data_IF_766827481683
#
_entry.id   IF_766827481683
#
_cell.length_a   1.000
_cell.length_b   1.000
_cell.length_c   1.000
_cell.angle_alpha   90.00
_cell.angle_beta   90.00
_cell.angle_gamma   90.00
#
_symmetry.space_group_name_H-M   'P 1'
#
loop_
_entity.id
_entity.type
_entity.pdbx_description
1 polymer ?
#
# COMPACT_ATOMS: atom_id res chain seq x y z
N UNK A 1 -4.09 10.97 -16.29
CA UNK A 1 -3.38 10.76 -17.71
C UNK A 1 -2.98 8.74 -18.09
N UNK A 2 -2.40 7.80 -17.19
CA UNK A 2 -2.39 6.56 -17.25
C UNK A 2 -3.73 5.39 -17.49
N UNK A 3 -4.56 6.18 -16.48
CA UNK A 3 -5.76 5.27 -16.21
C UNK A 3 -6.61 6.14 -17.13
N UNK A 4 -6.24 6.95 -17.75
CA UNK A 4 -7.69 7.33 -19.33
C UNK A 4 -7.21 6.92 -20.43
N UNK A 5 -5.75 6.95 -20.41
CA UNK A 5 -5.19 6.43 -21.61
C UNK A 5 -5.45 4.61 -21.57
N UNK A 6 -5.30 4.03 -20.44
CA UNK A 6 -5.89 2.57 -20.46
C UNK A 6 -7.43 2.89 -20.80
N UNK A 7 -8.48 3.09 -20.05
CA UNK A 7 -10.05 3.35 -20.37
C UNK A 7 -9.81 3.60 -21.62
N UNK A 8 -9.11 4.76 -22.34
CA UNK A 8 -9.58 4.85 -24.07
C UNK A 8 -8.97 3.51 -24.59
N UNK A 9 -8.54 2.52 -23.95
CA UNK A 9 -7.59 1.15 -24.72
C UNK A 9 -6.61 1.36 -25.68
N UNK A 10 -5.78 2.44 -25.29
CA UNK A 10 -3.96 2.87 -25.96
C UNK A 10 -3.30 1.73 -25.25
N UNK A 11 -3.47 1.15 -24.59
CA UNK A 11 -2.86 0.07 -23.91
C UNK A 11 -3.19 -0.89 -23.38
N UNK A 12 -3.28 -1.75 -23.70
CA UNK A 12 -4.28 -3.55 -22.54
C UNK A 12 -4.10 -3.37 -21.39
N UNK A 13 -2.53 -2.85 -20.62
CA UNK A 13 -2.77 -3.36 -19.08
C UNK A 13 -1.66 -2.24 -18.75
N UNK A 14 -1.55 -2.30 -17.07
CA UNK A 14 -0.64 -1.14 -16.66
C UNK A 14 -0.41 -2.16 -15.20
N UNK A 15 1.16 -2.01 -15.42
CA UNK A 15 1.44 -2.80 -14.10
C UNK A 15 2.59 -1.63 -13.33
N UNK A 16 1.78 -1.41 -11.96
CA UNK A 16 2.31 -0.85 -10.99
C UNK A 16 1.92 -1.39 -9.32
N UNK A 17 2.17 -0.67 -8.27
CA UNK A 17 1.61 -0.88 -6.68
C UNK A 17 0.41 -1.09 -6.71
N UNK A 18 0.02 -2.49 -6.46
CA UNK A 18 -1.33 -3.22 -5.53
C UNK A 18 -2.45 -2.34 -5.09
N UNK A 19 -2.09 -1.36 -4.12
CA UNK A 19 -2.87 -0.18 -3.76
C UNK A 19 -2.96 0.46 -4.46
N UNK A 20 -1.98 1.33 -5.80
CA UNK A 20 -2.34 2.41 -6.41
C UNK A 20 -3.50 1.24 -7.66
N UNK A 21 -3.02 0.53 -7.89
CA UNK A 21 -4.26 -0.10 -9.24
C UNK A 21 -5.54 -0.40 -8.06
N UNK A 22 -5.72 -0.57 -7.35
CA UNK A 22 -6.80 -0.82 -6.75
C UNK A 22 -7.63 0.75 -6.72
N UNK A 23 -6.76 1.74 -6.14
CA UNK A 23 -7.84 3.20 -6.60
C UNK A 23 -8.12 3.61 -7.51
N UNK A 24 -7.47 2.73 -8.90
CA UNK A 24 -7.80 3.13 -9.81
C UNK A 24 -9.25 1.70 -10.45
N UNK A 25 -9.60 0.96 -9.94
CA UNK A 25 -10.14 -0.24 -9.84
C UNK A 25 -12.23 0.61 -8.68
N UNK A 26 -11.48 0.56 -7.40
CA UNK A 26 -12.32 1.75 -6.79
C UNK A 26 -13.19 2.64 -7.47
N UNK A 27 -12.29 3.55 -8.23
CA UNK A 27 -12.79 5.10 -8.72
C UNK A 27 -13.88 4.41 -9.97
N UNK A 28 -13.80 3.08 -10.82
CA UNK A 28 -14.31 3.05 -11.82
C UNK A 28 -14.26 1.40 -12.19
N UNK A 29 -15.51 0.91 -11.10
CA UNK A 29 -14.95 -0.69 -10.76
C UNK A 29 -15.52 -1.49 -11.91
N UNK A 30 -16.37 -0.57 -12.79
CA UNK A 30 -16.82 -1.33 -14.35
C UNK A 30 -15.95 -0.95 -15.16
N UNK A 31 -15.17 -0.08 -15.53
CA UNK A 31 -14.18 -0.05 -16.04
C UNK A 31 -12.86 -0.89 -16.21
N UNK A 32 -12.37 -1.41 -14.92
CA UNK A 32 -11.13 -1.67 -14.32
C UNK A 32 -11.26 -2.83 -13.96
N UNK A 33 -10.09 -3.95 -13.81
CA UNK A 33 -9.93 -5.12 -12.80
C UNK A 33 -8.59 -5.28 -12.50
N UNK A 34 -8.49 -5.91 -11.06
CA UNK A 34 -7.01 -6.30 -10.93
C UNK A 34 -7.09 -7.91 -11.04
N UNK A 35 -6.25 -8.05 -11.99
CA UNK A 35 -5.48 -9.48 -12.80
C UNK A 35 -4.28 -9.57 -12.20
N UNK A 36 -4.61 -11.05 -12.12
CA UNK A 36 -2.80 -12.08 -12.30
C UNK A 36 -2.54 -11.53 -10.96
N UNK A 37 -1.15 -11.80 -10.57
CA UNK A 37 -0.74 -12.55 -9.27
C UNK A 37 0.46 -11.38 -9.24
N UNK A 38 0.80 -11.08 -8.28
CA UNK A 38 1.89 -9.84 -7.57
C UNK A 38 3.20 -10.48 -8.36
N UNK A 39 4.23 -9.42 -8.86
CA UNK A 39 5.42 -9.27 -9.85
C UNK A 39 6.80 -9.76 -8.81
N UNK A 40 6.27 -8.69 -7.41
CA UNK A 40 7.11 -8.37 -6.46
C UNK A 40 6.77 -8.33 -5.32
N UNK A 41 7.27 -8.13 -3.90
CA UNK A 41 6.97 -7.35 -2.57
C UNK A 41 7.75 -6.45 -2.25
N UNK A 42 7.15 -5.33 -2.42
CA UNK A 42 7.56 -4.16 -2.23
C UNK A 42 7.32 -3.26 -1.30
N UNK A 43 7.54 -3.19 0.37
CA UNK A 43 7.53 -3.01 1.49
C UNK A 43 7.88 -1.36 1.39
N UNK A 44 6.61 -0.89 2.08
CA UNK A 44 6.52 0.52 1.67
C UNK A 44 7.39 1.16 3.03
N UNK A 45 8.07 2.34 3.18
CA UNK A 45 8.88 2.60 4.18
C UNK A 45 7.96 4.59 4.50
N UNK A 46 8.09 4.52 5.80
CA UNK A 46 7.99 6.11 6.26
C UNK A 46 9.58 6.52 6.31
N UNK A 47 9.64 7.61 4.73
CA UNK A 47 11.00 8.32 5.17
C UNK A 47 10.74 9.64 6.20
N UNK A 48 11.98 9.26 6.78
CA UNK A 48 12.66 10.62 7.86
C UNK A 48 13.80 11.16 7.71
N UNK A 49 14.11 12.38 8.40
CA UNK A 49 15.80 12.86 8.28
C UNK A 49 16.44 11.74 9.17
N UNK A 50 17.77 11.66 8.01
CA UNK A 50 18.98 11.50 9.07
C UNK A 50 19.70 11.54 10.45
N UNK A 51 19.36 10.56 10.92
CA UNK A 51 20.17 10.98 12.57
C UNK A 51 18.98 11.16 13.32
N UNK A 52 18.03 10.81 13.38
CA UNK A 52 16.35 10.94 14.01
C UNK A 52 16.03 9.45 14.52
N UNK A 53 16.95 8.80 15.74
CA UNK A 53 16.94 7.26 15.94
C UNK A 53 15.41 7.07 17.20
N UNK A 54 15.23 8.15 18.06
CA UNK A 54 14.14 8.75 18.79
C UNK A 54 13.14 8.53 17.74
N UNK A 55 12.79 9.57 16.59
CA UNK A 55 11.65 9.52 15.80
C UNK A 55 11.35 7.98 15.10
N UNK A 56 12.37 7.57 14.71
CA UNK A 56 12.41 6.11 13.96
C UNK A 56 11.82 4.92 14.90
N UNK A 57 12.55 4.78 16.13
CA UNK A 57 11.78 4.33 17.42
C UNK A 57 10.34 4.53 17.40
N UNK A 58 10.21 5.76 17.83
CA UNK A 58 8.82 6.19 17.94
C UNK A 58 7.79 5.49 16.91
N UNK A 59 7.95 5.53 15.23
CA UNK A 59 6.94 5.18 14.21
C UNK A 59 7.41 3.75 14.41
N UNK A 60 8.34 3.27 14.50
CA UNK A 60 8.51 1.59 14.72
C UNK A 60 7.41 0.87 15.42
N UNK A 61 7.15 1.40 16.73
CA UNK A 61 6.55 0.79 18.06
C UNK A 61 5.31 1.65 18.05
N UNK A 62 4.85 2.54 17.31
CA UNK A 62 3.76 3.10 16.91
C UNK A 62 2.84 2.10 15.88
N UNK A 63 3.74 1.31 15.11
CA UNK A 63 3.50 0.91 14.32
C UNK A 63 2.78 -0.62 14.88
N UNK A 64 3.93 -0.94 15.79
CA UNK A 64 3.46 -2.38 16.34
C UNK A 64 2.06 -2.42 17.35
N UNK A 65 2.12 -1.21 17.66
CA UNK A 65 0.65 -1.21 18.70
C UNK A 65 -0.23 -0.52 17.81
N UNK A 66 -0.20 0.05 16.88
CA UNK A 66 -1.84 0.05 15.53
C UNK A 66 -2.05 -1.54 15.17
N UNK A 67 -0.89 -2.43 15.15
CA UNK A 67 -1.71 -4.00 14.32
C UNK A 67 -1.91 -4.61 15.97
N UNK A 68 -1.15 -4.44 16.98
CA UNK A 68 -2.02 -5.03 18.27
C UNK A 68 -3.33 -4.42 18.24
N UNK A 69 -3.39 -3.61 18.54
CA UNK A 69 -5.35 -2.90 18.84
C UNK A 69 -6.09 -3.10 17.78
N UNK A 70 -5.21 -3.46 16.59
CA UNK A 70 -6.17 -3.73 14.78
C UNK A 70 -6.64 -2.25 14.07
N UNK A 71 -5.89 -1.41 15.15
CA UNK A 71 -5.94 -0.34 13.82
C UNK A 71 -6.07 0.13 12.92
N UNK A 72 -4.47 -0.76 12.53
CA UNK A 72 -3.67 -1.25 11.55
C UNK A 72 -4.53 -1.96 10.20
N UNK A 73 -5.08 -3.05 11.08
CA UNK A 73 -6.53 -3.57 9.78
C UNK A 73 -7.57 -3.11 9.63
N UNK A 74 -8.13 -1.97 10.47
CA UNK A 74 -9.34 -0.96 10.28
C UNK A 74 -8.85 -0.38 9.06
N UNK A 75 -7.23 0.93 9.27
CA UNK A 75 -7.39 1.78 8.69
C UNK A 75 -7.31 1.25 7.15
N UNK A 76 -6.67 -0.27 7.00
CA UNK A 76 -6.34 -1.10 5.49
C UNK A 76 -7.82 -1.10 4.79
N UNK A 77 -8.77 -1.53 5.63
CA UNK A 77 -9.72 -2.00 5.67
C UNK A 77 -10.77 -1.12 4.98
N UNK A 78 -10.76 0.38 5.59
CA UNK A 78 -11.18 1.51 5.51
C UNK A 78 -11.26 1.92 3.99
N UNK A 79 -9.79 1.45 3.62
CA UNK A 79 -8.95 2.13 2.22
C UNK A 79 -8.50 1.32 1.17
N UNK A 80 -7.16 0.65 0.96
CA UNK A 80 -7.64 -0.27 -0.10
C UNK A 80 -8.18 -1.37 -0.06
N UNK A 81 -8.42 -1.68 1.31
CA UNK A 81 -9.19 -3.03 1.84
C UNK A 81 -10.99 -3.04 1.24
N UNK A 82 -11.24 -1.89 0.34
CA UNK A 82 -12.43 -1.75 -0.73
C UNK A 82 -12.06 -3.09 -2.03
N UNK A 83 -11.18 -2.81 -2.55
CA UNK A 83 -10.39 -3.45 -3.45
C UNK A 83 -9.88 -4.82 -3.15
N UNK A 84 -8.44 -4.61 -2.22
CA UNK A 84 -7.89 -5.98 -1.89
C UNK A 84 -8.24 -6.47 -0.40
N UNK A 85 -8.69 -7.80 -0.65
CA UNK A 85 -9.47 -8.54 0.18
C UNK A 85 -8.33 -9.01 1.77
N UNK A 86 -7.52 -8.80 1.36
CA UNK A 86 -6.42 -9.17 2.60
C UNK A 86 -5.52 -8.11 2.96
N UNK A 87 -5.93 -8.10 4.12
CA UNK A 87 -5.17 -7.40 5.05
C UNK A 87 -3.22 -7.30 5.16
N UNK A 88 -2.04 -7.06 4.68
CA UNK A 88 -1.12 -7.67 4.70
C UNK A 88 -0.60 -7.08 6.21
N UNK A 89 0.55 -8.33 6.14
CA UNK A 89 1.18 -8.17 7.54
C UNK A 89 2.09 -7.03 7.73
N UNK A 90 2.34 -6.14 8.68
CA UNK A 90 3.24 -5.30 8.65
C UNK A 90 4.53 -5.92 9.11
N UNK A 91 5.44 -5.60 8.18
CA UNK A 91 6.81 -6.06 7.92
C UNK A 91 7.99 -5.40 9.40
N UNK A 92 8.96 -6.29 9.85
CA UNK A 92 9.55 -6.26 10.45
C UNK A 92 10.19 -4.73 9.82
N UNK A 93 10.42 -4.31 11.22
CA UNK A 93 11.03 -3.08 11.20
C UNK A 93 12.20 -2.89 10.82
N UNK A 94 13.17 -2.27 9.98
CA UNK A 94 14.26 -2.31 9.25
C UNK A 94 15.30 -1.40 10.76
N UNK A 95 16.34 -1.31 11.17
CA UNK A 95 17.15 -1.11 11.70
C UNK A 95 17.02 0.54 11.64
N UNK A 96 17.04 1.62 12.49
CA UNK A 96 16.77 2.58 12.68
C UNK A 96 18.29 3.57 12.25
N UNK A 97 18.50 4.00 11.02
CA UNK A 97 19.80 4.92 10.95
C UNK A 97 20.38 5.69 11.31
N UNK A 98 21.41 5.46 11.93
CA UNK A 98 22.72 6.43 12.88
C UNK A 98 23.10 7.26 12.34
#
# INVERSE_FOLDING_TARGET
KCRDALKNGQFDAVTTDNVILAGYVDAAPDDFELIGKTFTEEPYGIGIPEGQEDFCDFINTTLKEAVADGSYAKAFKATAGKVIDTVPTLPAPRGCAT
#
